data_IF_686588508096
#
_entry.id   IF_686588508096
#
_cell.length_a   1.000
_cell.length_b   1.000
_cell.length_c   1.000
_cell.angle_alpha   90.00
_cell.angle_beta   90.00
_cell.angle_gamma   90.00
#
_symmetry.space_group_name_H-M   'P 1'
#
loop_
_entity.id
_entity.type
_entity.pdbx_description
1 polymer ?
#
# COMPACT_ATOMS: atom_id res chain seq x y z
N UNK A 1 -17.30 33.68 -28.17
CA UNK A 1 -17.25 32.30 -27.73
C UNK A 1 -17.82 31.89 -26.04
N UNK A 2 -19.20 30.75 -26.19
CA UNK A 2 -19.17 30.40 -24.72
C UNK A 2 -18.45 29.06 -24.25
N UNK A 3 -17.62 29.26 -23.63
CA UNK A 3 -16.89 28.05 -23.25
C UNK A 3 -18.08 27.05 -22.92
N UNK A 4 -18.12 26.00 -23.14
CA UNK A 4 -19.10 24.79 -23.35
C UNK A 4 -18.12 23.92 -22.59
N UNK A 5 -18.33 23.80 -21.10
CA UNK A 5 -17.57 23.06 -20.03
C UNK A 5 -18.14 21.49 -20.82
N UNK A 6 -17.11 20.75 -21.05
CA UNK A 6 -17.59 19.03 -21.28
C UNK A 6 -19.09 18.97 -20.47
N UNK A 7 -20.51 18.74 -20.40
CA UNK A 7 -21.29 17.70 -20.22
C UNK A 7 -20.39 16.42 -19.29
N UNK A 8 -20.68 16.34 -17.84
CA UNK A 8 -19.77 15.21 -17.18
C UNK A 8 -21.18 13.74 -17.91
N UNK A 9 -19.73 12.91 -18.26
CA UNK A 9 -20.49 11.46 -19.11
C UNK A 9 -21.24 10.91 -17.87
N UNK A 10 -21.99 10.31 -18.27
CA UNK A 10 -22.98 9.67 -17.46
C UNK A 10 -22.45 8.62 -16.54
N UNK A 11 -22.23 8.71 -15.40
CA UNK A 11 -21.67 7.44 -14.81
C UNK A 11 -22.61 6.53 -13.61
N UNK A 12 -22.25 5.28 -13.45
CA UNK A 12 -23.71 4.42 -12.40
C UNK A 12 -22.55 3.88 -12.13
N UNK A 13 -23.00 3.55 -10.94
CA UNK A 13 -22.44 2.29 -10.04
C UNK A 13 -23.27 0.94 -10.02
N UNK A 14 -22.27 -0.05 -10.49
CA UNK A 14 -22.92 -1.31 -10.36
C UNK A 14 -21.75 -2.28 -9.70
N UNK A 15 -22.15 -3.79 -9.42
CA UNK A 15 -21.20 -4.80 -9.20
C UNK A 15 -19.85 -4.97 -10.17
N UNK A 16 -18.84 -4.94 -9.63
CA UNK A 16 -17.75 -5.43 -10.75
C UNK A 16 -17.96 -6.99 -10.91
N UNK A 17 -18.28 -7.18 -12.53
CA UNK A 17 -18.29 -8.26 -13.17
C UNK A 17 -17.36 -8.24 -14.06
N UNK A 18 -16.10 -7.85 -14.10
CA UNK A 18 -14.65 -7.98 -14.89
C UNK A 18 -14.07 -9.35 -14.08
N UNK A 19 -13.38 -9.77 -14.38
CA UNK A 19 -11.95 -10.89 -14.53
C UNK A 19 -10.63 -10.62 -14.20
N UNK A 20 -10.16 -9.20 -14.46
CA UNK A 20 -8.59 -9.09 -14.21
C UNK A 20 -8.66 -8.69 -12.78
N UNK A 21 -9.43 -7.87 -12.41
CA UNK A 21 -9.68 -7.62 -10.38
C UNK A 21 -10.76 -8.58 -9.77
N UNK A 22 -10.82 -9.94 -10.53
CA UNK A 22 -12.31 -10.60 -9.32
C UNK A 22 -11.59 -10.78 -7.89
N UNK A 23 -10.48 -11.28 -8.21
CA UNK A 23 -9.55 -11.72 -6.68
C UNK A 23 -9.62 -10.56 -5.62
N UNK A 24 -9.67 -9.11 -6.03
CA UNK A 24 -9.69 -7.94 -5.60
C UNK A 24 -10.35 -7.16 -5.09
N UNK A 25 -11.49 -7.30 -5.93
CA UNK A 25 -12.86 -6.65 -6.05
C UNK A 25 -14.23 -7.09 -6.03
N UNK A 26 -14.15 -8.56 -5.42
CA UNK A 26 -15.43 -9.29 -5.49
C UNK A 26 -16.34 -8.36 -4.38
N UNK A 27 -17.66 -8.39 -4.67
CA UNK A 27 -19.03 -8.02 -4.29
C UNK A 27 -18.37 -6.80 -3.75
N UNK A 28 -17.75 -5.66 -4.15
CA UNK A 28 -17.47 -4.55 -4.31
C UNK A 28 -18.82 -3.49 -5.31
N UNK A 29 -18.83 -2.75 -5.30
CA UNK A 29 -19.85 -1.87 -6.25
C UNK A 29 -18.95 -0.36 -6.90
N UNK A 30 -18.21 -0.49 -7.93
CA UNK A 30 -17.35 0.25 -8.91
C UNK A 30 -17.91 1.31 -9.49
N UNK A 31 -17.27 2.60 -9.68
CA UNK A 31 -17.83 3.53 -10.65
C UNK A 31 -17.42 2.96 -12.19
N UNK A 32 -18.89 3.03 -12.75
CA UNK A 32 -19.62 2.25 -14.23
C UNK A 32 -19.18 4.16 -15.11
N UNK A 33 -18.28 3.84 -16.38
CA UNK A 33 -18.07 5.74 -16.94
C UNK A 33 -19.21 4.77 -18.66
N UNK A 34 -20.32 4.91 -18.84
CA UNK A 34 -20.79 4.94 -20.20
C UNK A 34 -20.28 4.90 -21.21
N UNK A 35 -19.44 5.53 -21.19
CA UNK A 35 -18.19 5.41 -23.08
C UNK A 35 -17.38 4.72 -23.01
N UNK A 36 -17.28 3.36 -22.22
CA UNK A 36 -16.52 2.14 -21.62
C UNK A 36 -17.32 1.36 -21.04
N UNK A 37 -17.30 -0.06 -21.82
CA UNK A 37 -17.35 -0.83 -20.88
C UNK A 37 -16.74 -1.40 -19.91
N UNK A 38 -17.02 -2.07 -18.90
CA UNK A 38 -16.08 -2.73 -17.53
C UNK A 38 -15.17 -3.47 -18.60
N UNK A 39 -15.75 -4.60 -19.30
CA UNK A 39 -14.58 -5.38 -20.80
C UNK A 39 -13.70 -5.09 -20.76
N UNK A 40 -14.01 -3.65 -21.40
CA UNK A 40 -13.05 -2.88 -22.27
C UNK A 40 -12.08 -2.18 -21.52
N UNK A 41 -12.21 -1.46 -20.57
CA UNK A 41 -11.58 -1.05 -18.98
C UNK A 41 -10.95 -2.54 -18.84
N UNK A 42 -11.21 -3.38 -18.10
CA UNK A 42 -10.62 -4.61 -17.94
C UNK A 42 -9.33 -4.76 -18.51
N UNK A 43 -9.79 -5.29 -19.99
CA UNK A 43 -9.04 -5.75 -20.94
C UNK A 43 -7.66 -4.90 -21.33
N UNK A 44 -7.84 -3.56 -20.93
CA UNK A 44 -6.97 -2.46 -21.27
C UNK A 44 -5.75 -2.26 -20.00
N UNK A 45 -6.23 -2.68 -18.59
CA UNK A 45 -6.01 -2.95 -17.37
C UNK A 45 -5.47 -4.00 -17.72
N UNK A 46 -5.45 -5.08 -17.69
CA UNK A 46 -4.47 -6.27 -17.86
C UNK A 46 -3.83 -6.15 -19.12
N UNK A 47 -4.04 -5.59 -20.45
CA UNK A 47 -2.83 -5.32 -21.18
C UNK A 47 -1.64 -4.45 -20.14
N UNK A 48 -1.58 -3.53 -19.86
CA UNK A 48 -0.74 -2.80 -18.98
C UNK A 48 -0.29 -3.98 -18.18
N UNK A 49 -1.31 -4.67 -17.19
CA UNK A 49 -0.53 -5.18 -16.33
C UNK A 49 0.79 -6.48 -17.15
N UNK A 50 0.40 -6.93 -17.77
CA UNK A 50 1.12 -8.11 -18.59
C UNK A 50 2.34 -7.15 -19.20
N UNK A 51 2.16 -5.85 -19.54
CA UNK A 51 3.31 -5.35 -19.97
C UNK A 51 4.49 -5.28 -18.71
N UNK A 52 3.87 -4.59 -17.39
CA UNK A 52 4.64 -4.49 -16.72
C UNK A 52 5.30 -6.04 -15.77
N UNK A 53 4.45 -7.06 -16.01
CA UNK A 53 5.23 -8.03 -15.69
C UNK A 53 6.29 -8.65 -16.47
N UNK A 54 5.55 -8.40 -17.77
CA UNK A 54 6.72 -8.77 -19.35
C UNK A 54 7.80 -8.18 -18.80
N UNK A 55 8.04 -6.43 -18.43
CA UNK A 55 9.26 -6.24 -18.54
C UNK A 55 10.03 -6.49 -17.06
N UNK A 56 9.71 -7.02 -16.28
CA UNK A 56 10.16 -7.33 -14.55
C UNK A 56 10.41 -6.84 -13.77
N UNK A 57 8.98 -6.06 -14.04
CA UNK A 57 8.59 -5.20 -12.65
C UNK A 57 8.28 -5.94 -11.72
N UNK A 58 8.20 -7.14 -11.91
CA UNK A 58 7.40 -7.92 -10.97
C UNK A 58 7.95 -9.41 -10.44
N UNK A 59 9.23 -8.95 -11.26
CA UNK A 59 10.25 -10.54 -11.19
C UNK A 59 11.74 -10.29 -10.67
N UNK A 60 11.44 -11.39 -9.48
CA UNK A 60 12.33 -10.74 -8.63
C UNK A 60 13.30 -12.49 -8.64
N UNK A 61 14.69 -12.36 -8.82
CA UNK A 61 15.55 -12.98 -9.40
C UNK A 61 16.22 -14.37 -7.97
N UNK A 62 14.94 -14.18 -6.56
CA UNK A 62 15.74 -15.00 -5.40
C UNK A 62 14.30 -14.53 -4.70
N UNK A 63 13.15 -15.40 -5.29
CA UNK A 63 12.05 -16.42 -4.70
C UNK A 63 11.75 -15.40 -3.97
N UNK A 64 10.24 -14.70 -3.84
CA UNK A 64 9.78 -13.81 -3.87
C UNK A 64 9.14 -12.77 -4.04
N UNK A 65 8.29 -12.28 -4.80
CA UNK A 65 7.88 -10.96 -5.28
C UNK A 65 6.55 -10.80 -4.09
N UNK A 66 7.16 -9.56 -3.52
CA UNK A 66 6.55 -8.61 -2.17
C UNK A 66 5.62 -7.53 -3.15
N UNK A 67 6.02 -7.36 -4.16
CA UNK A 67 5.61 -6.71 -5.13
C UNK A 67 4.03 -6.50 -5.47
N UNK A 68 4.20 -7.47 -6.39
CA UNK A 68 3.05 -7.99 -7.50
C UNK A 68 1.57 -7.43 -7.38
N UNK A 69 1.50 -8.49 -5.99
CA UNK A 69 -0.15 -8.35 -5.37
C UNK A 69 -0.20 -7.47 -4.60
N UNK A 70 0.55 -6.43 -3.72
CA UNK A 70 -0.12 -5.27 -3.65
C UNK A 70 -0.27 -4.40 -4.72
N UNK A 71 0.85 -4.23 -5.88
CA UNK A 71 0.33 -3.37 -6.59
C UNK A 71 -0.81 -3.80 -7.76
N UNK A 72 -0.56 -4.81 -7.80
CA UNK A 72 -2.48 -5.24 -8.69
C UNK A 72 -3.30 -4.90 -8.20
N UNK A 73 -3.71 -5.10 -6.72
CA UNK A 73 -4.30 -4.59 -5.70
C UNK A 73 -4.88 -2.79 -5.77
N UNK A 74 -3.54 -2.74 -5.58
CA UNK A 74 -3.89 -0.89 -5.41
C UNK A 74 -4.32 -0.45 -7.23
N UNK A 75 -3.90 -1.26 -8.42
CA UNK A 75 -4.32 -0.57 -9.69
C UNK A 75 -5.70 -1.15 -9.63
N UNK A 76 -6.53 -2.21 -9.26
CA UNK A 76 -7.68 -2.42 -9.65
C UNK A 76 -8.37 -1.83 -8.72
N UNK A 77 -8.16 -1.15 -7.84
CA UNK A 77 -8.70 -0.04 -7.04
C UNK A 77 -8.90 1.13 -7.49
N UNK A 78 -7.81 1.51 -7.95
CA UNK A 78 -7.62 2.95 -9.22
C UNK A 78 -8.38 3.02 -10.09
N UNK A 79 -7.88 2.32 -10.96
CA UNK A 79 -8.83 1.38 -12.30
C UNK A 79 -10.51 1.34 -12.44
N UNK A 80 -10.89 1.10 -11.16
CA UNK A 80 -12.23 0.57 -10.56
C UNK A 80 -12.76 1.48 -9.24
N UNK A 81 -12.65 2.44 -9.26
CA UNK A 81 -13.03 3.09 -8.02
C UNK A 81 -14.28 2.96 -7.32
N UNK A 82 -14.57 2.69 -6.07
CA UNK A 82 -15.54 2.14 -5.36
C UNK A 82 -16.47 3.43 -4.89
N UNK A 83 -17.74 3.05 -5.36
CA UNK A 83 -18.95 3.86 -4.90
C UNK A 83 -19.12 3.90 -3.56
N UNK A 84 -18.93 5.83 -3.46
CA UNK A 84 -19.68 5.66 -1.81
C UNK A 84 -20.95 5.82 -1.37
N UNK A 85 -22.05 4.62 -0.60
CA UNK A 85 -23.28 4.83 -0.14
C UNK A 85 -23.99 4.95 -1.95
N UNK A 86 -23.92 4.17 -2.49
CA UNK A 86 -24.61 4.54 -4.08
C UNK A 86 -24.82 5.99 -4.61
N UNK A 87 -24.12 6.34 -4.18
CA UNK A 87 -23.76 8.07 -4.77
C UNK A 87 -22.65 7.89 -5.69
N UNK A 88 -22.93 8.90 -7.07
CA UNK A 88 -22.02 9.11 -8.13
C UNK A 88 -20.48 9.41 -7.36
N UNK A 89 -20.15 9.81 -6.29
CA UNK A 89 -18.85 9.68 -5.62
C UNK A 89 -18.05 8.37 -5.77
N UNK A 90 -17.36 8.80 -6.56
CA UNK A 90 -15.93 7.84 -6.60
C UNK A 90 -15.00 7.86 -5.29
N UNK A 91 -14.84 6.53 -4.67
CA UNK A 91 -14.09 6.96 -3.77
C UNK A 91 -12.43 6.55 -4.10
N UNK A 92 -11.18 7.51 -3.91
CA UNK A 92 -9.83 6.86 -4.68
C UNK A 92 -9.29 6.17 -3.17
N UNK A 93 -8.17 5.61 -3.90
CA UNK A 93 -7.01 4.65 -3.04
C UNK A 93 -6.75 5.85 -2.16
N UNK A 94 -6.92 5.48 -0.63
CA UNK A 94 -5.99 6.06 -0.10
C UNK A 94 -4.08 6.61 0.15
N UNK A 95 -3.99 7.81 0.46
CA UNK A 95 -2.79 8.20 0.38
C UNK A 95 -1.73 6.78 0.76
N UNK A 96 -1.99 6.72 2.35
CA UNK A 96 -1.26 5.92 2.71
C UNK A 96 -1.17 4.38 2.14
N UNK A 97 -1.98 3.81 1.37
CA UNK A 97 -1.96 2.95 0.94
C UNK A 97 -1.21 2.75 -0.37
N UNK A 98 -1.34 3.96 -1.17
CA UNK A 98 -0.52 4.50 -2.01
C UNK A 98 0.92 4.13 -1.89
N UNK A 99 1.54 5.06 -0.82
CA UNK A 99 2.48 5.32 -0.08
C UNK A 99 2.91 3.99 0.02
N UNK A 100 2.49 3.14 1.13
CA UNK A 100 2.96 1.49 1.08
C UNK A 100 3.56 1.22 0.30
N UNK A 101 2.41 1.03 -0.51
CA UNK A 101 2.95 -0.36 -2.03
C UNK A 101 4.08 0.24 -2.42
N UNK A 102 4.09 1.84 -2.96
CA UNK A 102 5.20 2.44 -3.84
C UNK A 102 6.72 2.23 -2.88
N UNK A 103 6.75 2.71 -1.70
CA UNK A 103 8.02 2.43 -0.88
C UNK A 103 8.15 1.39 0.17
N UNK A 104 7.19 0.29 1.06
CA UNK A 104 7.31 -0.79 1.37
C UNK A 104 7.22 -2.07 0.52
N UNK A 105 6.52 -1.89 -0.76
CA UNK A 105 6.52 -2.88 -1.26
C UNK A 105 7.51 -2.86 -2.59
N UNK A 106 7.43 -1.91 -3.39
CA UNK A 106 7.39 -1.79 -4.83
C UNK A 106 8.56 -1.08 -5.10
N UNK A 107 9.68 -0.54 -3.99
CA UNK A 107 10.43 0.47 -4.27
C UNK A 107 11.67 0.24 -4.66
N UNK A 108 12.12 -0.92 -4.54
CA UNK A 108 13.15 -1.75 -5.84
C UNK A 108 12.76 -1.15 -7.10
N UNK A 109 11.40 -2.07 -7.35
CA UNK A 109 11.02 -2.22 -8.78
C UNK A 109 11.05 -0.61 -9.52
N UNK A 110 10.62 0.37 -8.84
CA UNK A 110 10.09 1.54 -8.94
C UNK A 110 11.48 2.09 -9.11
N UNK A 111 12.51 2.10 -8.36
CA UNK A 111 14.03 2.27 -8.71
C UNK A 111 14.42 2.07 -9.98
N UNK A 112 14.15 0.88 -10.20
CA UNK A 112 14.97 0.69 -11.41
C UNK A 112 14.13 1.16 -12.93
N UNK A 113 12.86 1.41 -12.37
CA UNK A 113 12.31 1.96 -13.69
C UNK A 113 12.46 3.59 -14.22
N UNK A 114 12.54 4.06 -12.88
CA UNK A 114 13.49 5.57 -13.13
C UNK A 114 14.17 5.59 -13.58
N UNK A 115 15.37 5.08 -12.95
CA UNK A 115 16.61 4.76 -13.90
C UNK A 115 16.70 3.85 -15.25
N UNK A 116 15.53 3.14 -15.84
CA UNK A 116 15.37 2.78 -17.23
C UNK A 116 15.27 4.11 -17.81
N UNK A 117 14.13 5.01 -17.29
CA UNK A 117 13.73 6.39 -17.98
C UNK A 117 14.87 6.94 -18.14
N UNK A 118 15.80 7.20 -16.74
CA UNK A 118 16.46 8.45 -17.33
C UNK A 118 17.45 8.08 -17.93
N UNK A 119 17.78 6.58 -18.18
CA UNK A 119 18.86 5.90 -19.43
C UNK A 119 18.51 6.20 -20.82
N UNK A 120 17.08 6.49 -21.16
CA UNK A 120 16.60 6.55 -22.30
C UNK A 120 16.21 5.22 -22.94
N UNK A 121 16.04 4.04 -21.95
CA UNK A 121 15.96 3.21 -22.24
C UNK A 121 14.11 2.39 -22.46
N UNK A 122 13.60 3.45 -21.38
CA UNK A 122 12.33 3.45 -21.71
C UNK A 122 11.37 4.70 -22.11
N UNK A 123 10.94 4.80 -23.38
CA UNK A 123 10.41 5.22 -24.30
C UNK A 123 9.10 5.58 -24.10
N UNK A 124 8.14 4.80 -24.05
CA UNK A 124 6.56 5.16 -23.26
C UNK A 124 6.21 5.37 -21.73
N UNK A 125 5.33 6.54 -21.85
CA UNK A 125 4.38 6.22 -20.77
C UNK A 125 3.87 5.14 -20.04
N UNK A 126 4.73 4.76 -19.20
CA UNK A 126 4.17 3.25 -18.14
C UNK A 126 3.60 4.14 -17.10
N UNK A 127 2.04 4.15 -17.60
CA UNK A 127 0.93 5.26 -17.39
C UNK A 127 0.58 4.84 -16.16
N UNK A 128 0.51 3.82 -15.44
CA UNK A 128 -0.18 3.62 -14.13
C UNK A 128 0.51 3.13 -12.47
N UNK A 129 1.87 2.76 -12.74
CA UNK A 129 2.72 3.10 -11.48
C UNK A 129 2.96 4.23 -11.40
N UNK A 130 4.24 4.48 -12.72
CA UNK A 130 5.03 6.01 -12.46
C UNK A 130 4.14 7.15 -12.44
N UNK A 131 2.85 7.46 -12.36
CA UNK A 131 2.07 9.02 -12.54
C UNK A 131 1.68 8.91 -11.79
N UNK A 132 1.29 7.95 -10.62
CA UNK A 132 0.36 7.82 -9.48
C UNK A 132 1.05 9.41 -8.24
N UNK A 133 0.61 10.60 -8.08
CA UNK A 133 1.73 11.23 -7.01
C UNK A 133 0.00 10.92 -5.76
N UNK A 134 0.77 10.06 -5.17
CA UNK A 134 0.47 9.86 -3.94
C UNK A 134 -0.13 10.51 -2.80
N UNK A 135 0.76 12.43 -3.26
CA UNK A 135 0.49 13.24 -1.92
C UNK A 135 -0.81 14.17 -3.02
N UNK A 136 -1.61 13.97 -3.61
CA UNK A 136 -2.67 14.00 -4.19
C UNK A 136 -3.75 13.57 -3.61
N UNK A 137 -3.87 12.15 -3.51
CA UNK A 137 -4.85 11.39 -2.49
C UNK A 137 -5.32 11.59 -1.65
N UNK A 138 -6.72 11.55 -1.34
CA UNK A 138 -7.20 11.94 0.32
C UNK A 138 -6.51 11.07 1.86
N UNK A 139 -5.89 11.22 2.55
CA UNK A 139 -5.39 10.56 3.84
C UNK A 139 -6.39 10.06 4.31
N UNK A 140 -6.36 8.62 4.78
CA UNK A 140 -7.18 7.94 5.53
C UNK A 140 -7.73 8.69 7.25
N UNK A 141 -6.44 9.06 7.96
CA UNK A 141 -6.63 9.80 8.94
C UNK A 141 -6.91 10.88 9.40
N UNK A 142 -7.98 11.75 7.75
CA UNK A 142 -8.36 12.86 7.65
C UNK A 142 -9.30 13.07 7.08
N UNK A 143 -9.41 12.01 6.40
CA UNK A 143 -10.60 11.66 5.17
C UNK A 143 -10.85 10.71 4.93
N UNK A 144 -11.44 9.60 5.63
CA UNK A 144 -11.47 8.40 6.00
C UNK A 144 -12.98 8.36 4.89
N UNK A 145 -13.66 8.78 4.92
CA UNK A 145 -15.16 8.94 4.03
C UNK A 145 -14.54 9.21 2.30
N UNK A 146 -13.46 9.96 1.72
CA UNK A 146 -13.04 10.15 0.70
C UNK A 146 -12.26 8.94 0.16
N UNK A 147 -11.88 8.11 0.56
CA UNK A 147 -10.94 7.15 0.29
C UNK A 147 -11.21 6.00 0.44
N UNK A 148 -10.50 4.85 -0.22
CA UNK A 148 -10.68 3.30 0.12
C UNK A 148 -9.21 2.59 0.10
N UNK A 149 -9.29 1.49 1.49
CA UNK A 149 -7.71 1.12 1.84
C UNK A 149 -7.72 0.16 0.58
N UNK A 150 -6.70 -0.22 0.13
CA UNK A 150 -6.74 -1.26 -1.00
C UNK A 150 -5.89 -2.62 -0.19
N UNK A 151 -6.35 -2.80 1.36
CA UNK A 151 -5.96 -4.29 1.90
C UNK A 151 -5.03 -4.76 1.11
N UNK A 152 -3.81 -3.92 0.91
CA UNK A 152 -2.27 -4.51 0.48
C UNK A 152 -1.92 -4.92 0.95
N UNK A 153 -1.56 -4.62 2.57
CA UNK A 153 -0.93 -5.41 3.50
C UNK A 153 -1.13 -6.62 3.58
N UNK A 154 -2.12 -7.69 3.61
CA UNK A 154 -1.90 -9.03 3.66
C UNK A 154 -2.41 -9.58 5.27
N UNK A 155 -3.33 -8.81 5.85
CA UNK A 155 -3.79 -8.74 6.65
C UNK A 155 -4.34 -10.39 7.29
N UNK A 156 -3.35 -10.85 8.37
CA UNK A 156 -3.79 -12.47 8.71
C UNK A 156 -4.22 -12.69 10.24
N UNK A 157 -5.84 -12.40 10.56
CA UNK A 157 -6.29 -12.67 11.94
C UNK A 157 -5.43 -13.98 12.73
N UNK A 158 -4.96 -14.64 12.12
CA UNK A 158 -4.35 -16.13 12.35
C UNK A 158 -3.37 -15.79 12.97
N UNK A 159 -2.03 -14.80 12.13
CA UNK A 159 -1.24 -14.75 12.49
C UNK A 159 -0.76 -13.52 13.66
N UNK A 160 -1.87 -12.59 14.55
CA UNK A 160 -2.10 -11.75 15.09
C UNK A 160 -1.56 -12.57 16.82
N UNK A 161 -0.79 -12.12 17.34
CA UNK A 161 -0.35 -13.08 18.72
C UNK A 161 -0.05 -11.66 20.11
N UNK A 162 -0.36 -12.00 21.16
CA UNK A 162 0.40 -10.57 22.29
C UNK A 162 1.13 -11.19 23.11
N UNK A 163 1.27 -12.46 22.86
CA UNK A 163 2.37 -12.79 24.24
C UNK A 163 3.72 -13.40 23.94
N UNK A 164 3.49 -14.02 22.30
CA UNK A 164 4.67 -14.77 20.90
C UNK A 164 4.46 -13.92 20.05
N UNK A 165 5.28 -13.75 19.16
CA UNK A 165 5.78 -13.40 17.87
C UNK A 165 5.33 -15.27 16.53
N UNK A 166 4.70 -15.08 15.91
CA UNK A 166 4.64 -15.83 14.63
C UNK A 166 5.48 -15.39 13.30
N UNK A 167 6.28 -16.76 12.73
CA UNK A 167 7.18 -15.84 11.44
C UNK A 167 8.73 -14.58 11.91
N UNK A 168 7.90 -13.79 11.72
CA UNK A 168 9.05 -12.79 11.42
C UNK A 168 8.52 -11.35 12.60
N UNK A 169 6.73 -12.05 12.83
CA UNK A 169 6.36 -11.13 14.05
C UNK A 169 5.80 -9.62 13.67
N UNK A 170 5.34 -9.88 12.59
CA UNK A 170 4.97 -8.85 11.85
C UNK A 170 3.13 -8.41 12.15
N UNK A 171 2.80 -9.59 12.69
CA UNK A 171 1.76 -9.14 13.29
C UNK A 171 1.15 -9.57 14.63
N UNK A 172 2.50 -9.35 15.10
CA UNK A 172 2.93 -8.84 17.06
C UNK A 172 2.36 -7.95 17.37
N UNK A 173 0.98 -7.65 18.88
CA UNK A 173 0.11 -6.76 19.21
C UNK A 173 0.61 -6.80 20.29
N UNK A 174 1.40 -7.54 21.38
CA UNK A 174 1.73 -6.99 22.60
C UNK A 174 2.13 -5.86 22.74
N UNK A 175 2.52 -5.76 24.16
CA UNK A 175 2.80 -4.17 24.91
C UNK A 175 4.22 -4.41 25.42
N UNK A 176 5.16 -4.64 25.14
CA UNK A 176 6.63 -4.94 25.37
C UNK A 176 7.25 -3.64 24.70
N UNK A 177 7.82 -2.93 25.51
CA UNK A 177 8.45 -1.59 25.40
C UNK A 177 9.53 -1.14 25.65
N UNK A 178 10.71 -2.33 25.84
CA UNK A 178 11.88 -2.35 25.78
C UNK A 178 12.69 -2.71 24.87
N UNK A 179 13.79 -2.99 24.69
CA UNK A 179 15.09 -3.34 23.43
C UNK A 179 15.40 -4.59 24.67
N UNK A 180 15.74 -5.48 23.90
CA UNK A 180 16.71 -7.24 24.40
C UNK A 180 17.86 -6.56 25.32
N UNK A 181 18.24 -5.41 24.91
CA UNK A 181 19.56 -4.80 25.96
C UNK A 181 19.07 -3.48 26.60
N UNK A 182 17.83 -3.74 27.21
CA UNK A 182 17.04 -3.23 27.80
C UNK A 182 16.88 -1.44 28.04
N UNK A 183 17.18 -0.98 26.35
CA UNK A 183 16.52 0.88 26.04
C UNK A 183 15.13 0.57 26.29
N UNK A 184 14.91 1.76 26.33
CA UNK A 184 13.34 2.36 26.42
C UNK A 184 13.18 2.74 24.87
N UNK A 185 11.98 2.08 24.62
CA UNK A 185 11.48 2.47 23.07
C UNK A 185 10.93 3.79 23.03
N UNK A 186 11.63 4.40 21.92
CA UNK A 186 10.74 6.02 21.39
C UNK A 186 9.12 5.06 20.77
N UNK A 187 8.63 6.42 21.25
CA UNK A 187 6.86 5.95 20.23
C UNK A 187 7.08 6.61 18.84
N UNK A 188 6.56 5.59 18.04
CA UNK A 188 6.88 5.63 16.72
C UNK A 188 5.81 6.31 15.74
N UNK A 189 5.16 7.27 16.80
CA UNK A 189 4.59 8.57 16.18
C UNK A 189 5.50 10.18 16.36
N UNK A 190 7.03 9.39 17.55
CA UNK A 190 7.68 10.55 17.44
C UNK A 190 9.20 10.33 16.91
N UNK A 191 9.29 11.91 16.31
CA UNK A 191 10.79 11.99 15.08
C UNK A 191 11.95 12.40 15.86
N UNK A 192 12.04 11.69 17.31
CA UNK A 192 13.56 12.05 18.28
C UNK A 192 13.48 11.27 19.07
N UNK A 193 14.63 11.01 19.79
CA UNK A 193 15.77 11.10 18.83
C UNK A 193 16.31 10.70 17.47
N UNK A 194 15.51 9.62 17.29
CA UNK A 194 15.32 8.80 15.72
C UNK A 194 14.45 9.12 14.89
N UNK A 195 14.93 9.60 13.96
CA UNK A 195 13.93 9.97 12.91
C UNK A 195 13.39 8.95 11.90
N UNK A 196 12.40 8.25 11.18
CA UNK A 196 11.88 7.76 10.97
C UNK A 196 12.29 8.16 8.91
N UNK A 197 12.45 6.77 8.47
CA UNK A 197 12.81 6.91 7.06
C UNK A 197 11.25 6.97 5.96
N UNK A 198 10.10 6.39 6.62
CA UNK A 198 8.97 5.89 6.05
C UNK A 198 8.09 6.52 7.16
N UNK A 199 6.74 7.11 7.05
CA UNK A 199 5.78 7.35 7.83
C UNK A 199 5.40 6.30 8.57
N UNK A 200 5.21 6.34 10.01
CA UNK A 200 4.59 4.99 10.64
C UNK A 200 3.16 5.23 9.96
N UNK A 201 2.66 6.11 9.74
CA UNK A 201 0.86 6.22 9.25
C UNK A 201 0.33 5.14 7.84
N UNK A 202 1.46 4.71 7.52
CA UNK A 202 1.85 3.67 5.99
C UNK A 202 1.73 2.08 6.81
N UNK A 203 2.03 2.05 7.63
CA UNK A 203 1.79 0.44 8.33
C UNK A 203 0.91 0.56 9.44
N UNK A 204 -0.14 -0.39 9.24
CA UNK A 204 -1.01 -0.73 9.82
C UNK A 204 -0.62 -1.56 11.18
N UNK A 205 -0.05 -1.75 11.34
CA UNK A 205 1.15 -2.80 12.48
C UNK A 205 1.34 -1.35 13.77
N UNK A 206 1.41 -0.17 13.34
CA UNK A 206 1.78 1.24 13.97
C UNK A 206 0.73 1.21 14.94
N UNK A 207 -0.51 1.23 14.46
CA UNK A 207 -1.70 2.15 14.91
C UNK A 207 -2.10 1.61 16.61
N UNK A 208 -2.37 2.75 17.04
CA UNK A 208 -2.50 2.58 18.45
C UNK A 208 -1.05 1.85 18.93
N UNK A 209 -0.05 1.21 18.81
CA UNK A 209 1.23 0.44 19.08
C UNK A 209 2.11 1.70 19.87
N UNK A 210 1.85 3.30 19.99
CA UNK A 210 2.77 3.87 21.31
C UNK A 210 4.44 3.60 21.15
N UNK A 211 5.06 2.97 21.96
CA UNK A 211 6.21 2.84 21.63
C UNK A 211 6.26 1.26 21.79
N UNK A 212 5.27 0.52 21.24
CA UNK A 212 5.63 -0.76 21.67
C UNK A 212 6.34 -2.10 20.36
N UNK A 213 7.09 -2.71 20.99
CA UNK A 213 7.68 -3.63 19.96
C UNK A 213 6.76 -3.85 18.78
N UNK A 214 7.29 -3.41 17.52
CA UNK A 214 6.54 -4.16 16.11
C UNK A 214 7.63 -4.69 15.02
N UNK A 215 7.05 -5.01 13.93
CA UNK A 215 7.83 -5.36 12.90
C UNK A 215 7.13 -4.66 11.70
N UNK A 216 7.52 -3.41 11.55
CA UNK A 216 6.35 -2.66 10.22
C UNK A 216 7.14 -3.65 9.06
N UNK A 217 5.75 -4.15 8.27
CA UNK A 217 6.11 -4.13 7.24
C UNK A 217 6.64 -5.67 7.02
N UNK A 218 7.27 -6.72 8.15
CA UNK A 218 7.90 -8.23 8.39
C UNK A 218 9.09 -7.66 7.85
N UNK A 219 9.97 -6.82 8.08
CA UNK A 219 11.59 -6.45 7.27
C UNK A 219 12.10 -6.67 7.95
N UNK A 220 12.22 -7.01 9.01
CA UNK A 220 12.95 -7.10 10.25
C UNK A 220 12.63 -8.97 10.83
N UNK A 221 13.96 -9.33 11.43
CA UNK A 221 13.75 -10.92 11.75
C UNK A 221 12.68 -11.09 13.11
N UNK A 222 12.65 -10.41 13.52
CA UNK A 222 11.62 -10.28 14.89
C UNK A 222 11.44 -8.78 14.96
N UNK A 223 10.04 -8.70 16.24
CA UNK A 223 9.91 -7.53 16.66
C UNK A 223 10.61 -6.83 17.20
N UNK A 224 11.49 -5.23 16.50
CA UNK A 224 11.97 -4.32 17.03
C UNK A 224 11.08 -3.08 17.53
N UNK A 225 11.97 -1.58 18.22
CA UNK A 225 11.61 -0.58 18.54
C UNK A 225 12.60 0.57 18.04
N UNK A 226 12.74 1.61 17.72
CA UNK A 226 13.53 2.36 17.98
C UNK A 226 13.92 3.00 19.14
N UNK A 227 15.07 3.20 19.48
CA UNK A 227 15.45 3.70 21.26
C UNK A 227 15.39 5.33 21.53
N UNK A 228 14.88 5.30 22.51
CA UNK A 228 15.28 6.80 23.05
C UNK A 228 16.89 7.01 23.30
N UNK A 229 17.93 6.05 23.02
CA UNK A 229 19.27 6.65 22.85
C UNK A 229 19.94 6.95 21.82
N UNK A 230 20.25 7.87 21.89
CA UNK A 230 20.94 8.85 20.36
C UNK A 230 21.76 7.32 19.50
N UNK A 231 22.43 7.03 20.17
CA UNK A 231 23.53 6.28 20.05
C UNK A 231 23.01 4.59 19.29
N UNK A 232 22.02 4.58 19.44
CA UNK A 232 21.32 3.04 19.25
C UNK A 232 19.77 3.28 18.53
N UNK A 233 20.04 3.13 17.25
CA UNK A 233 19.29 3.98 16.11
C UNK A 233 17.79 3.00 16.26
N UNK A 234 17.97 1.79 16.30
CA UNK A 234 16.77 0.70 16.93
C UNK A 234 17.48 -0.52 17.26
N UNK A 235 16.38 -1.24 17.95
CA UNK A 235 17.27 -2.71 18.30
C UNK A 235 15.96 -3.67 18.64
N UNK A 236 16.20 -5.07 18.11
CA UNK A 236 15.16 -5.99 18.35
C UNK A 236 14.87 -6.27 19.80
N UNK A 237 13.42 -6.34 20.11
CA UNK A 237 12.68 -6.69 21.37
C UNK A 237 13.03 -8.19 21.69
N UNK A 238 13.21 -8.34 23.19
CA UNK A 238 13.47 -9.93 23.71
C UNK A 238 11.85 -10.58 23.95
N UNK A 239 11.12 -10.93 22.78
CA UNK A 239 10.21 -11.71 22.38
C UNK A 239 10.22 -13.21 22.06
N UNK A 240 9.61 -14.20 22.92
CA UNK A 240 9.45 -15.23 22.05
C UNK A 240 9.26 -15.79 20.65
N UNK A 241 9.52 -16.50 20.25
CA UNK A 241 9.03 -17.27 18.81
C UNK A 241 7.76 -18.23 19.48
N UNK A 242 6.56 -18.16 18.67
CA UNK A 242 5.54 -19.10 18.87
C UNK A 242 5.79 -20.23 18.02
#
# INVERSE_FOLDING_TARGET
DVITLPIPEPQFCAPYNGTTCSAYLQGRIVMHHTAESIQQRDTALNTQLEELVGRGLFSDAMGGDLCEDPARRMLCHMAFPDCHNQTIQALQVCRESCQAVKSVFCFRHLAELEDMKSTGKLSSNIGLLSLADCLTLPSKWNSSELCVESDHHGYSPSLVRDDCYVEKGRWYNGTVSVTKSGLTCQAWLEVSPQKHDRSPLIFPELVGAENFCRNPGGEESQPWCYTTDIQYRWEICDIDPC
#
